data_IF_355327595154
#
_entry.id   IF_355327595154
#
_cell.length_a   1.000
_cell.length_b   1.000
_cell.length_c   1.000
_cell.angle_alpha   90.00
_cell.angle_beta   90.00
_cell.angle_gamma   90.00
#
_symmetry.space_group_name_H-M   'P 1'
#
loop_
_entity.id
_entity.type
_entity.pdbx_description
1 polymer ?
#
# COMPACT_ATOMS: atom_id res chain seq x y z
N UNK A 1 31.96 20.40 2.75
CA UNK A 1 30.32 20.00 3.95
C UNK A 1 30.74 18.42 3.85
N UNK A 2 31.56 17.79 3.04
CA UNK A 2 31.99 16.61 3.25
C UNK A 2 32.20 16.24 4.34
N UNK A 3 33.42 16.89 5.09
CA UNK A 3 34.02 17.15 5.87
C UNK A 3 33.18 16.65 7.01
N UNK A 4 32.41 17.29 7.72
CA UNK A 4 31.34 17.86 8.83
C UNK A 4 30.63 16.78 8.93
N UNK A 5 29.78 15.76 7.97
CA UNK A 5 29.41 14.71 7.84
C UNK A 5 29.92 13.70 8.14
N UNK A 6 31.20 13.45 7.69
CA UNK A 6 32.05 12.63 8.19
C UNK A 6 32.50 12.13 9.83
N UNK A 7 33.21 14.21 10.33
CA UNK A 7 33.37 13.84 11.74
C UNK A 7 32.04 13.53 12.46
N UNK A 8 30.92 14.05 11.97
CA UNK A 8 29.66 13.43 12.78
C UNK A 8 29.82 11.97 12.88
N UNK A 9 29.95 11.40 11.87
CA UNK A 9 29.47 9.98 11.63
C UNK A 9 30.51 9.02 12.45
N UNK A 10 31.97 9.62 12.12
CA UNK A 10 33.20 8.73 13.36
C UNK A 10 33.17 9.12 14.68
N UNK A 11 32.07 10.59 15.26
CA UNK A 11 31.96 10.58 16.66
C UNK A 11 31.11 10.24 16.85
N UNK A 12 29.76 9.21 16.47
CA UNK A 12 28.89 8.31 16.35
C UNK A 12 28.93 6.86 16.79
N UNK A 13 30.18 6.24 15.49
CA UNK A 13 30.72 5.86 15.91
C UNK A 13 31.83 5.71 16.75
N UNK A 14 32.20 6.27 17.60
CA UNK A 14 33.13 6.55 18.99
C UNK A 14 32.04 5.97 20.23
N UNK A 15 31.07 7.42 20.08
CA UNK A 15 30.16 7.03 21.11
C UNK A 15 29.26 5.57 21.21
N UNK A 16 29.17 5.15 20.30
CA UNK A 16 28.16 4.27 20.12
C UNK A 16 29.37 2.66 20.46
N UNK A 17 30.36 3.06 20.51
CA UNK A 17 31.67 1.50 20.01
C UNK A 17 31.54 0.79 19.16
N UNK A 18 30.87 0.95 17.62
CA UNK A 18 30.84 0.31 16.46
C UNK A 18 30.93 0.96 15.19
N UNK A 19 31.05 0.12 13.92
CA UNK A 19 31.54 0.71 13.27
C UNK A 19 30.26 0.23 12.46
N UNK A 20 29.97 1.62 11.41
CA UNK A 20 28.82 1.92 10.78
C UNK A 20 29.14 1.68 9.41
N UNK A 21 30.36 1.98 8.93
CA UNK A 21 30.61 2.15 8.03
C UNK A 21 31.88 1.46 7.55
N UNK A 22 31.58 0.38 6.71
CA UNK A 22 32.59 -0.68 5.72
C UNK A 22 33.02 0.60 4.97
N UNK A 23 34.71 0.96 4.79
CA UNK A 23 35.43 1.64 3.99
C UNK A 23 36.39 0.81 3.53
N UNK A 24 36.95 -0.46 3.61
CA UNK A 24 37.33 -1.39 2.93
C UNK A 24 37.87 -1.29 1.68
N UNK A 25 36.39 -0.98 0.93
CA UNK A 25 36.43 -1.09 -0.45
C UNK A 25 36.47 0.25 -1.65
N UNK A 26 36.07 0.25 -2.37
CA UNK A 26 36.02 1.01 -3.66
C UNK A 26 35.14 2.85 -3.12
N UNK A 27 34.22 2.01 -2.36
CA UNK A 27 32.51 2.48 -2.19
C UNK A 27 32.76 2.31 -0.54
N UNK A 28 31.97 3.06 -0.39
CA UNK A 28 31.74 2.68 1.56
C UNK A 28 30.42 2.60 1.54
N UNK A 29 30.01 1.50 2.05
CA UNK A 29 28.91 0.73 2.75
C UNK A 29 28.35 0.38 3.99
N UNK A 30 27.37 0.65 4.38
CA UNK A 30 26.86 0.10 5.50
C UNK A 30 26.82 -0.94 6.04
N UNK A 31 27.54 -0.83 7.17
CA UNK A 31 27.31 -2.39 7.95
C UNK A 31 26.34 -3.11 8.40
N UNK A 32 26.07 -4.44 9.18
CA UNK A 32 24.82 -4.41 9.20
C UNK A 32 24.20 -3.76 10.79
N UNK A 33 25.45 -3.28 11.74
CA UNK A 33 24.93 -2.69 12.36
C UNK A 33 24.42 -1.35 11.88
N UNK A 34 25.38 -0.48 11.32
CA UNK A 34 24.90 0.94 10.54
C UNK A 34 23.24 0.55 9.85
N UNK A 35 23.39 -0.21 9.35
CA UNK A 35 21.61 -0.31 8.34
C UNK A 35 21.06 -0.45 9.22
N UNK A 36 20.88 -1.64 10.28
CA UNK A 36 19.57 -1.36 11.36
C UNK A 36 19.73 0.00 12.05
N UNK A 37 20.99 0.18 12.41
CA UNK A 37 20.89 2.35 13.30
C UNK A 37 20.06 3.00 12.68
N UNK A 38 20.39 2.55 11.00
CA UNK A 38 19.94 3.93 10.57
C UNK A 38 18.35 3.59 10.11
N UNK A 39 17.97 2.41 9.97
CA UNK A 39 16.15 2.10 9.83
C UNK A 39 15.80 2.54 11.31
N UNK A 40 15.82 2.08 12.36
CA UNK A 40 15.30 2.29 13.56
C UNK A 40 15.62 3.67 13.96
N UNK A 41 16.36 4.34 13.88
CA UNK A 41 16.63 5.83 14.00
C UNK A 41 15.93 6.44 12.96
N UNK A 42 15.67 6.33 11.63
CA UNK A 42 14.57 6.50 11.17
C UNK A 42 13.56 6.65 11.92
N UNK A 43 13.07 5.76 12.48
CA UNK A 43 11.75 5.43 13.18
C UNK A 43 11.59 6.59 14.30
N UNK A 44 12.56 6.55 15.26
CA UNK A 44 12.60 7.69 15.97
C UNK A 44 12.40 8.83 15.45
N UNK A 45 13.06 9.25 14.44
CA UNK A 45 13.29 10.85 13.80
C UNK A 45 11.55 11.27 13.48
N UNK A 46 11.20 10.07 13.17
CA UNK A 46 9.82 9.86 12.24
C UNK A 46 8.68 10.17 13.91
N UNK A 47 8.82 9.78 14.98
CA UNK A 47 8.41 9.80 15.66
C UNK A 47 8.35 11.30 16.91
N UNK A 48 9.71 11.33 16.61
CA UNK A 48 10.21 12.62 17.47
C UNK A 48 9.11 13.95 16.13
N UNK A 49 9.27 13.81 14.77
CA UNK A 49 8.48 14.44 14.17
C UNK A 49 6.88 14.82 14.67
N UNK A 50 6.30 13.97 14.36
CA UNK A 50 5.16 13.80 15.22
C UNK A 50 4.70 14.34 16.33
N UNK A 51 5.29 14.02 17.54
CA UNK A 51 5.23 14.83 18.67
C UNK A 51 5.25 15.93 18.47
N UNK A 52 6.28 16.26 17.81
CA UNK A 52 6.07 18.18 17.63
C UNK A 52 4.67 18.26 16.60
N UNK A 53 4.61 17.61 15.93
CA UNK A 53 2.88 18.34 15.13
C UNK A 53 1.60 17.81 15.97
N UNK A 54 1.89 16.90 16.55
CA UNK A 54 0.98 16.55 17.73
C UNK A 54 0.48 17.56 18.97
N UNK A 55 1.80 18.27 19.50
CA UNK A 55 2.22 19.50 20.10
C UNK A 55 1.23 20.47 19.60
N UNK A 56 1.87 21.12 17.88
CA UNK A 56 0.65 21.90 17.49
C UNK A 56 -0.70 21.90 16.90
N UNK A 57 -0.85 20.58 16.20
CA UNK A 57 -2.34 20.17 16.36
C UNK A 57 -2.97 20.47 17.70
N UNK A 58 -2.63 20.10 18.89
CA UNK A 58 -3.51 20.28 20.18
C UNK A 58 -3.60 21.60 20.79
N UNK A 59 -2.68 23.00 20.17
CA UNK A 59 -2.61 23.66 20.29
C UNK A 59 -3.49 24.63 19.25
N UNK A 60 -3.44 24.67 18.31
CA UNK A 60 -4.33 25.16 16.71
C UNK A 60 -5.84 24.61 16.63
N UNK A 61 -6.24 23.54 16.88
CA UNK A 61 -7.49 22.31 16.29
C UNK A 61 -7.27 21.65 15.29
N UNK A 62 -5.92 22.62 14.23
CA UNK A 62 -5.83 21.46 13.17
C UNK A 62 -4.39 21.25 12.41
N UNK A 63 -4.19 20.17 12.57
CA UNK A 63 -3.05 19.62 12.04
C UNK A 63 -2.40 19.93 10.96
N UNK A 64 -1.06 20.40 10.76
CA UNK A 64 -0.35 20.47 9.98
C UNK A 64 0.49 19.92 8.79
N UNK A 65 0.05 18.78 9.30
CA UNK A 65 0.66 17.91 7.96
C UNK A 65 -1.02 16.71 8.21
N UNK A 66 -1.32 15.78 7.29
CA UNK A 66 -1.92 15.05 7.20
C UNK A 66 -1.69 13.70 6.45
N UNK A 67 -1.30 12.43 6.33
CA UNK A 67 -1.07 11.02 5.41
C UNK A 67 -2.26 10.07 5.27
N UNK A 68 -2.84 10.35 4.18
CA UNK A 68 -3.94 9.34 3.48
C UNK A 68 -3.17 8.46 2.83
N UNK A 69 -3.36 6.97 3.06
CA UNK A 69 -3.12 6.13 2.18
C UNK A 69 -3.76 5.23 1.17
N UNK A 70 -3.55 4.88 -0.15
CA UNK A 70 -4.89 4.73 -0.22
C UNK A 70 -3.68 2.95 -0.64
N UNK A 71 -4.69 1.66 -0.65
CA UNK A 71 -4.27 0.40 -1.58
C UNK A 71 -4.41 0.94 -2.85
N UNK A 72 -3.30 -0.15 -3.49
CA UNK A 72 -3.34 -0.04 -5.34
C UNK A 72 -4.54 0.12 -6.01
N UNK A 73 -5.60 -1.10 -5.59
CA UNK A 73 -7.06 -0.99 -5.56
C UNK A 73 -7.55 0.37 -5.38
N UNK A 74 -7.27 1.47 -4.86
CA UNK A 74 -8.34 2.59 -4.18
C UNK A 74 -7.46 3.72 -5.61
N UNK A 75 -8.23 4.12 -6.12
CA UNK A 75 -7.37 5.39 -7.39
C UNK A 75 -7.22 6.53 -6.41
N UNK A 76 -5.96 6.95 -6.55
CA UNK A 76 -5.78 8.03 -5.48
C UNK A 76 -6.76 9.71 -6.03
N UNK A 77 -7.01 9.22 -8.04
CA UNK A 77 -8.10 10.60 -8.38
C UNK A 77 -8.99 10.69 -7.16
N UNK A 78 -9.59 9.55 -6.87
CA UNK A 78 -10.80 9.44 -5.78
C UNK A 78 -11.28 10.42 -4.81
N UNK A 79 -9.88 11.24 -4.25
CA UNK A 79 -9.62 11.75 -3.37
C UNK A 79 -9.28 13.36 -3.90
N UNK A 80 -8.89 13.72 -5.06
CA UNK A 80 -8.58 14.95 -5.46
C UNK A 80 -9.95 16.00 -4.74
N UNK A 81 -11.32 15.78 -5.04
CA UNK A 81 -12.19 16.42 -4.42
C UNK A 81 -11.92 16.99 -2.72
N UNK A 82 -11.81 15.87 -2.18
CA UNK A 82 -11.49 15.67 -0.89
C UNK A 82 -9.83 17.00 -0.75
N UNK A 83 -9.09 17.19 -1.80
CA UNK A 83 -8.15 18.11 -1.34
C UNK A 83 -8.41 19.35 -1.54
N UNK A 84 -9.05 19.34 -2.56
CA UNK A 84 -10.03 20.65 -2.72
C UNK A 84 -10.77 21.71 -1.79
N UNK A 85 -11.43 20.29 -1.30
CA UNK A 85 -12.47 21.10 -0.48
C UNK A 85 -11.68 21.61 1.08
N UNK A 86 -10.21 20.81 1.53
CA UNK A 86 -9.65 21.08 2.64
C UNK A 86 -9.26 21.89 2.65
N UNK A 87 -8.43 22.42 1.47
CA UNK A 87 -7.70 23.85 1.00
C UNK A 87 -8.12 24.70 1.29
N UNK A 88 -9.56 24.87 1.03
CA UNK A 88 -10.51 26.12 1.61
C UNK A 88 -10.96 25.71 3.24
N UNK A 89 -10.15 25.44 3.55
CA UNK A 89 -10.91 25.17 5.22
C UNK A 89 -9.66 25.27 6.26
N UNK A 90 -8.39 24.67 5.34
CA UNK A 90 -7.05 24.88 6.30
C UNK A 90 -5.89 24.88 5.43
N UNK A 91 -4.66 25.31 6.17
CA UNK A 91 -3.60 25.24 5.65
C UNK A 91 -3.00 23.48 5.80
N UNK A 92 -3.95 22.57 6.27
CA UNK A 92 -3.11 21.44 6.64
C UNK A 92 -2.43 20.69 5.01
N UNK A 93 -1.16 20.42 5.58
CA UNK A 93 -0.27 19.85 4.11
C UNK A 93 -1.02 18.18 3.81
N UNK A 94 -1.93 17.73 2.97
CA UNK A 94 -2.09 16.65 2.61
C UNK A 94 -1.44 15.70 1.75
N UNK A 95 -1.12 14.48 2.18
CA UNK A 95 -0.36 13.69 1.48
C UNK A 95 -0.86 12.60 1.08
N UNK A 96 -1.32 12.28 0.12
CA UNK A 96 -2.27 11.08 -0.10
C UNK A 96 -1.11 10.26 -1.20
N UNK A 97 -0.70 8.71 -0.50
CA UNK A 97 0.36 8.08 -1.16
C UNK A 97 -0.38 6.54 -1.47
N UNK A 98 0.08 5.63 -1.70
CA UNK A 98 -0.26 4.27 -2.52
C UNK A 98 0.54 3.10 -2.13
N UNK A 99 0.37 2.46 -1.39
CA UNK A 99 1.04 1.27 -1.06
C UNK A 99 0.24 -0.09 -1.51
N UNK A 100 0.97 -1.40 -1.33
CA UNK A 100 0.33 -2.40 -1.61
C UNK A 100 0.23 -3.04 -0.74
N UNK A 101 -0.86 -4.09 -1.00
CA UNK A 101 -1.34 -5.27 0.23
C UNK A 101 -1.11 -4.56 1.77
N UNK A 102 0.37 -5.45 2.34
CA UNK A 102 0.39 -5.43 3.46
C UNK A 102 1.33 -3.78 4.26
N UNK A 103 1.56 -3.61 2.53
CA UNK A 103 2.33 -2.01 3.51
C UNK A 103 1.16 -1.08 3.49
N UNK A 104 0.03 -1.15 3.20
CA UNK A 104 -0.81 0.16 3.86
C UNK A 104 -1.05 -0.24 5.21
N UNK A 105 -1.14 -1.18 5.69
CA UNK A 105 -1.50 -1.72 7.26
C UNK A 105 -0.04 -1.39 7.92
N UNK A 106 0.74 -1.63 7.58
CA UNK A 106 1.79 -1.60 7.97
C UNK A 106 2.92 0.05 8.09
N UNK A 107 1.91 1.18 7.55
CA UNK A 107 2.31 1.91 7.20
C UNK A 107 1.17 2.73 9.03
N UNK A 108 -0.21 2.41 8.74
CA UNK A 108 -1.07 2.83 9.84
C UNK A 108 -0.59 2.02 11.11
N UNK A 109 0.11 1.40 11.73
CA UNK A 109 0.28 0.81 12.60
C UNK A 109 1.86 1.09 13.21
N UNK A 110 2.58 1.82 12.63
CA UNK A 110 3.53 2.39 12.50
C UNK A 110 3.91 4.09 12.69
N UNK A 111 2.52 4.78 12.68
CA UNK A 111 1.58 5.78 12.72
C UNK A 111 2.59 6.70 11.84
N UNK A 112 2.83 5.70 10.57
CA UNK A 112 3.22 6.63 9.55
C UNK A 112 2.01 6.92 8.40
N UNK A 113 1.21 6.84 8.44
CA UNK A 113 -0.98 7.26 7.80
C UNK A 113 -1.48 7.34 8.94
N UNK A 114 -2.21 8.73 8.73
CA UNK A 114 -3.33 8.79 9.73
C UNK A 114 -4.49 8.07 9.54
N UNK A 115 -4.62 7.92 8.27
CA UNK A 115 -5.75 7.23 7.70
C UNK A 115 -5.23 6.56 6.55
N UNK A 116 -5.70 5.33 6.38
CA UNK A 116 -5.64 4.09 5.43
C UNK A 116 -7.53 3.83 4.89
N UNK A 117 -6.90 3.99 3.07
CA UNK A 117 -8.03 3.16 2.43
C UNK A 117 -7.66 2.14 1.58
N UNK A 118 -8.34 1.17 1.80
CA UNK A 118 -7.63 -0.56 1.99
C UNK A 118 -8.75 -1.67 1.67
N UNK A 119 -8.60 -2.87 1.12
CA UNK A 119 -9.16 -3.46 1.19
C UNK A 119 -9.35 -4.40 2.83
N UNK A 120 -10.22 -4.62 3.29
CA UNK A 120 -10.01 -5.44 4.46
C UNK A 120 -9.89 -6.75 4.53
N UNK A 121 -8.06 -7.00 5.01
CA UNK A 121 -7.81 -7.93 5.14
C UNK A 121 -7.50 -8.44 6.30
N UNK A 122 -8.58 -8.05 7.34
CA UNK A 122 -8.59 -8.71 8.75
C UNK A 122 -7.95 -8.67 9.54
N UNK A 123 -6.68 -8.03 9.05
CA UNK A 123 -5.73 -7.18 9.92
C UNK A 123 -6.08 -6.73 11.09
N UNK A 124 -6.65 -7.68 12.06
CA UNK A 124 -6.85 -7.35 14.05
C UNK A 124 -6.00 -7.13 14.41
N UNK A 125 -4.92 -6.32 14.73
CA UNK A 125 -3.78 -6.47 15.02
C UNK A 125 -3.55 -5.29 16.53
N UNK A 126 -4.64 -4.61 16.18
CA UNK A 126 -4.50 -3.46 17.82
C UNK A 126 -5.92 -3.58 18.30
N UNK A 127 -6.48 -3.41 19.44
CA UNK A 127 -7.83 -2.54 20.09
C UNK A 127 -7.57 -0.61 19.83
N UNK A 128 -6.73 -0.35 19.13
CA UNK A 128 -6.25 1.10 18.96
C UNK A 128 -6.83 1.40 17.36
N UNK A 129 -7.14 0.68 16.45
CA UNK A 129 -7.36 0.86 15.07
C UNK A 129 -8.94 0.66 14.84
N UNK A 130 -9.50 1.49 14.28
CA UNK A 130 -11.09 2.08 14.05
C UNK A 130 -10.88 1.71 12.65
N UNK A 131 -11.82 1.18 12.19
CA UNK A 131 -12.65 0.76 11.04
C UNK A 131 -13.65 1.35 10.42
N UNK A 132 -14.33 1.70 9.26
CA UNK A 132 -15.52 1.87 8.58
C UNK A 132 -15.66 1.19 7.32
N UNK A 133 -16.46 0.37 6.56
CA UNK A 133 -16.78 -0.17 5.59
C UNK A 133 -17.23 0.96 4.38
N UNK A 134 -16.65 1.31 3.66
CA UNK A 134 -16.80 2.56 2.64
C UNK A 134 -17.81 1.73 1.37
N UNK A 135 -17.21 1.31 0.64
CA UNK A 135 -17.79 -0.03 -0.40
C UNK A 135 -17.42 -1.44 -0.90
N UNK A 136 -17.63 -2.25 -1.81
CA UNK A 136 -17.04 -3.49 -2.45
C UNK A 136 -17.00 -3.41 -3.53
N UNK A 137 -15.85 -4.20 -4.29
CA UNK A 137 -15.46 -4.31 -5.20
C UNK A 137 -15.58 -5.51 -6.26
N UNK A 138 -15.91 -5.58 -6.80
CA UNK A 138 -15.68 -7.15 -7.45
C UNK A 138 -14.67 -7.16 -8.02
N UNK A 139 -14.41 -8.61 -8.10
CA UNK A 139 -12.63 -8.77 -8.46
C UNK A 139 -13.13 -9.89 -9.38
N UNK A 140 -12.65 -9.96 -10.49
CA UNK A 140 -12.29 -11.15 -11.58
C UNK A 140 -11.47 -11.56 -11.84
N UNK A 141 -11.25 -12.71 -12.23
CA UNK A 141 -10.36 -13.97 -12.49
C UNK A 141 -9.85 -13.82 -14.09
N UNK A 142 -9.03 -12.98 -14.67
CA UNK A 142 -9.02 -13.09 -16.35
C UNK A 142 -7.49 -13.12 -16.94
N UNK A 143 -8.09 -13.37 -18.22
CA UNK A 143 -6.77 -13.84 -18.99
C UNK A 143 -7.04 -13.04 -20.24
N UNK A 144 -6.10 -12.99 -21.18
CA UNK A 144 -5.94 -12.75 -22.86
C UNK A 144 -6.62 -13.62 -23.18
N UNK A 145 -7.40 -13.30 -24.43
CA UNK A 145 -8.86 -14.09 -25.16
C UNK A 145 -8.23 -15.38 -25.51
N UNK A 146 -7.10 -15.25 -25.72
CA UNK A 146 -6.04 -16.34 -26.39
C UNK A 146 -5.59 -17.43 -25.68
N UNK A 147 -5.41 -17.11 -24.12
CA UNK A 147 -4.86 -17.82 -23.26
C UNK A 147 -5.21 -19.14 -23.07
N UNK A 148 -4.67 -20.20 -23.14
CA UNK A 148 -5.56 -21.42 -23.09
C UNK A 148 -5.51 -22.02 -22.02
N UNK A 149 -5.69 -21.13 -20.88
CA UNK A 149 -6.61 -21.32 -19.70
C UNK A 149 -8.07 -21.49 -20.17
N UNK A 150 -8.67 -20.80 -21.34
CA UNK A 150 -9.68 -20.83 -21.91
C UNK A 150 -10.37 -22.08 -22.16
N UNK A 151 -9.40 -23.05 -22.35
CA UNK A 151 -9.81 -24.10 -23.17
C UNK A 151 -9.73 -25.28 -22.21
N UNK A 152 -9.46 -25.18 -20.64
CA UNK A 152 -9.42 -25.92 -19.83
C UNK A 152 -10.95 -26.19 -19.44
N UNK A 153 -11.91 -27.46 -18.70
CA UNK A 153 -12.59 -28.08 -18.68
C UNK A 153 -12.88 -27.47 -17.29
N UNK A 154 -14.36 -26.75 -16.92
CA UNK A 154 -15.12 -26.35 -15.72
C UNK A 154 -15.60 -27.01 -14.77
N UNK A 155 -15.60 -27.20 -13.43
CA UNK A 155 -14.77 -25.91 -12.69
C UNK A 155 -13.70 -26.03 -13.07
N UNK A 156 -12.64 -24.86 -13.03
CA UNK A 156 -11.45 -24.68 -12.86
C UNK A 156 -10.33 -25.30 -11.49
N UNK A 157 -10.36 -26.48 -11.87
CA UNK A 157 -9.42 -27.13 -10.35
C UNK A 157 -8.12 -26.13 -10.25
N UNK A 158 -7.64 -26.34 -8.56
CA UNK A 158 -6.18 -25.68 -8.73
C UNK A 158 -5.02 -26.23 -9.15
N UNK A 159 -5.56 -27.88 -9.17
CA UNK A 159 -4.21 -28.57 -10.21
C UNK A 159 -4.26 -27.49 -11.73
N UNK A 160 -4.96 -27.27 -12.31
CA UNK A 160 -5.02 -26.72 -13.47
C UNK A 160 -4.74 -25.61 -13.64
N UNK A 161 -4.91 -24.70 -12.53
CA UNK A 161 -4.40 -22.85 -12.15
C UNK A 161 -3.25 -23.00 -11.92
N UNK A 162 -2.40 -24.41 -11.49
CA UNK A 162 -0.89 -24.02 -10.70
C UNK A 162 -0.10 -23.97 -12.40
N UNK A 163 -0.60 -24.99 -13.46
CA UNK A 163 -0.01 -24.75 -14.40
C UNK A 163 0.21 -23.86 -15.48
N UNK A 164 -0.46 -22.48 -15.06
CA UNK A 164 -0.49 -21.64 -15.67
C UNK A 164 0.38 -20.08 -14.62
N UNK A 165 0.79 -19.49 -15.26
CA UNK A 165 1.40 -18.13 -14.31
C UNK A 165 0.68 -17.58 -13.71
N UNK A 166 0.97 -16.94 -12.52
CA UNK A 166 -0.34 -16.46 -11.93
C UNK A 166 0.50 -15.05 -11.84
N UNK A 167 0.21 -13.67 -12.43
CA UNK A 167 -0.05 -12.57 -11.98
C UNK A 167 -0.18 -11.84 -10.48
N UNK A 168 1.14 -11.10 -10.21
CA UNK A 168 1.42 -10.38 -8.54
C UNK A 168 1.57 -9.25 -8.87
N UNK A 169 1.13 -8.47 -7.81
CA UNK A 169 1.94 -7.51 -7.58
C UNK A 169 2.85 -7.04 -6.33
N UNK A 170 3.74 -6.62 -6.11
CA UNK A 170 4.89 -6.59 -5.26
C UNK A 170 4.49 -6.09 -3.90
N UNK A 171 4.30 -6.42 -2.96
CA UNK A 171 3.87 -5.72 -1.48
C UNK A 171 5.16 -5.17 -1.28
N UNK A 172 4.11 -3.89 -0.86
CA UNK A 172 5.36 -2.80 -0.04
C UNK A 172 5.47 -3.09 1.18
N UNK A 173 5.12 -4.07 1.95
CA UNK A 173 5.48 -3.85 3.82
C UNK A 173 7.09 -4.14 3.61
N UNK A 174 7.65 -3.92 4.86
CA UNK A 174 9.14 -3.93 4.39
C UNK A 174 9.66 -4.74 5.89
N UNK A 175 9.21 -4.58 7.14
CA UNK A 175 9.05 -5.32 8.14
C UNK A 175 8.07 -6.49 8.09
N UNK A 176 7.30 -7.02 7.37
CA UNK A 176 6.77 -8.39 7.86
C UNK A 176 6.77 -9.21 6.17
N UNK A 177 6.89 -10.20 6.09
CA UNK A 177 6.80 -11.24 5.09
C UNK A 177 6.17 -10.52 4.09
N UNK A 178 6.33 -10.45 2.81
CA UNK A 178 5.30 -9.91 2.00
C UNK A 178 4.27 -10.54 1.87
N UNK A 179 3.26 -10.53 1.25
CA UNK A 179 1.98 -11.17 1.11
C UNK A 179 2.12 -11.68 -0.26
N UNK A 180 1.73 -12.31 -0.71
CA UNK A 180 1.15 -12.86 -1.82
C UNK A 180 -0.45 -13.35 -1.81
N UNK A 181 -1.51 -12.29 -2.55
CA UNK A 181 -2.86 -12.69 -2.67
C UNK A 181 -3.04 -13.39 -3.88
N UNK A 182 -4.02 -14.24 -4.22
CA UNK A 182 -4.61 -15.45 -4.92
C UNK A 182 -3.89 -16.18 -6.12
N UNK A 183 -2.41 -16.28 -5.35
CA UNK A 183 -1.65 -17.27 -6.07
C UNK A 183 -1.85 -18.57 -5.13
N UNK A 184 -1.59 -19.47 -5.89
CA UNK A 184 -1.34 -20.90 -5.83
C UNK A 184 -0.24 -21.15 -5.28
N UNK A 185 0.07 -22.15 -4.14
CA UNK A 185 1.46 -22.66 -4.07
C UNK A 185 2.06 -23.66 -5.03
N UNK A 186 3.31 -23.53 -5.38
CA UNK A 186 3.98 -23.76 -6.46
C UNK A 186 3.50 -23.47 -7.92
N UNK A 187 2.75 -22.40 -7.92
CA UNK A 187 2.20 -21.92 -9.32
C UNK A 187 3.04 -20.80 -10.03
N UNK A 188 3.96 -21.18 -11.52
CA UNK A 188 4.89 -20.15 -11.70
C UNK A 188 4.37 -19.00 -11.52
N UNK A 189 4.83 -18.07 -11.11
CA UNK A 189 4.42 -16.80 -11.27
C UNK A 189 5.27 -15.64 -11.50
N UNK A 190 4.57 -14.37 -12.45
CA UNK A 190 5.51 -13.07 -12.60
C UNK A 190 5.21 -11.92 -11.18
N UNK A 191 6.02 -11.28 -11.15
CA UNK A 191 5.56 -10.45 -9.69
C UNK A 191 6.20 -8.89 -10.57
N UNK A 192 5.49 -7.70 -10.86
CA UNK A 192 5.50 -6.61 -11.09
C UNK A 192 4.93 -5.55 -10.21
N UNK A 193 5.55 -4.35 -10.53
CA UNK A 193 5.73 -3.58 -9.26
C UNK A 193 4.36 -2.50 -9.22
N UNK A 194 3.45 -2.74 -10.01
CA UNK A 194 2.10 -2.16 -9.97
C UNK A 194 0.83 -3.11 -10.86
N UNK A 195 -0.01 -2.21 -10.59
CA UNK A 195 -1.77 -2.93 -10.49
C UNK A 195 -1.64 -2.55 -12.00
N UNK A 196 -1.08 -1.50 -12.87
CA UNK A 196 -0.94 -1.56 -14.03
C UNK A 196 -0.29 -2.24 -14.87
N UNK A 197 1.05 -2.40 -14.24
CA UNK A 197 2.13 -2.89 -15.06
C UNK A 197 0.96 -4.77 -14.71
N UNK A 198 0.23 -5.21 -13.75
CA UNK A 198 -0.27 -6.49 -13.79
C UNK A 198 -0.73 -7.03 -15.12
N UNK A 199 -2.04 -5.53 -15.27
CA UNK A 199 -3.09 -5.26 -15.84
C UNK A 199 -2.08 -5.33 -17.09
N UNK A 200 -0.81 -4.87 -18.04
CA UNK A 200 -0.32 -4.54 -18.84
C UNK A 200 0.17 -6.45 -19.10
N UNK A 201 0.87 -7.19 -18.48
CA UNK A 201 1.06 -8.05 -18.57
C UNK A 201 -0.02 -9.33 -18.93
N UNK A 202 -0.96 -9.00 -17.90
CA UNK A 202 -2.49 -9.84 -18.82
C UNK A 202 -2.70 -9.51 -19.84
N UNK A 203 -3.03 -8.33 -20.66
CA UNK A 203 -3.56 -7.94 -21.95
C UNK A 203 -2.26 -8.73 -23.35
N UNK A 204 -1.06 -8.72 -22.89
CA UNK A 204 0.29 -9.13 -23.35
C UNK A 204 -0.11 -10.96 -23.47
N UNK A 205 -1.31 -11.46 -22.49
CA UNK A 205 -1.23 -12.82 -22.49
C UNK A 205 -0.10 -13.73 -21.86
N UNK A 206 0.48 -12.97 -20.79
CA UNK A 206 2.00 -13.30 -19.75
C UNK A 206 1.40 -14.16 -18.77
N UNK A 207 0.17 -14.40 -18.30
CA UNK A 207 -0.73 -15.21 -17.59
C UNK A 207 -2.03 -14.68 -17.06
N UNK A 208 -2.49 -15.51 -16.03
CA UNK A 208 -3.69 -15.35 -15.20
C UNK A 208 -3.93 -14.20 -14.34
N UNK A 209 -4.47 -13.79 -13.82
CA UNK A 209 -4.70 -13.27 -12.10
C UNK A 209 -5.94 -12.45 -11.87
N UNK A 210 -6.46 -12.39 -10.67
CA UNK A 210 -7.86 -11.61 -9.97
C UNK A 210 -6.86 -10.26 -10.38
N UNK A 211 -7.98 -9.36 -11.01
CA UNK A 211 -8.16 -7.88 -10.88
C UNK A 211 -9.46 -7.24 -10.29
N UNK A 212 -9.31 -5.86 -10.08
CA UNK A 212 -10.33 -5.02 -9.28
C UNK A 212 -11.64 -5.53 -11.04
N UNK A 213 -13.01 -5.40 -10.92
CA UNK A 213 -13.27 -5.49 -12.20
C UNK A 213 -13.33 -3.67 -12.95
N UNK A 214 -13.63 -2.85 -12.06
CA UNK A 214 -13.32 -1.44 -13.14
C UNK A 214 -12.17 -1.31 -13.35
N UNK A 215 -11.40 -2.11 -13.32
CA UNK A 215 -9.66 -1.74 -13.41
C UNK A 215 -9.81 -2.17 -15.28
N UNK A 216 -10.73 -3.50 -15.34
CA UNK A 216 -10.52 -4.16 -16.42
C UNK A 216 -12.16 -3.97 -17.19
N UNK A 217 -12.76 -3.79 -17.02
CA UNK A 217 -14.51 -3.24 -17.59
C UNK A 217 -13.99 -3.15 -19.30
N UNK A 218 -13.16 -2.47 -19.36
CA UNK A 218 -13.06 -1.31 -20.76
C UNK A 218 -12.41 -2.48 -21.33
N UNK A 219 -11.63 -3.82 -21.02
CA UNK A 219 -10.25 -4.12 -21.66
C UNK A 219 -11.65 -5.65 -21.93
N UNK A 220 -12.43 -5.97 -20.87
CA UNK A 220 -13.76 -6.70 -21.26
C UNK A 220 -14.34 -6.47 -22.55
N UNK A 221 -14.47 -5.57 -22.09
CA UNK A 221 -15.74 -5.26 -23.01
C UNK A 221 -15.60 -4.83 -24.15
N UNK A 222 -14.33 -4.52 -24.59
CA UNK A 222 -13.26 -4.51 -26.14
C UNK A 222 -13.06 -5.85 -26.42
N UNK A 223 -13.16 -7.16 -25.57
CA UNK A 223 -12.20 -8.16 -25.68
C UNK A 223 -11.05 -8.52 -25.71
N UNK A 224 -10.50 -7.68 -25.15
CA UNK A 224 -8.87 -7.76 -24.87
C UNK A 224 -8.86 -8.96 -23.70
N UNK A 225 -9.20 -8.69 -22.74
CA UNK A 225 -9.74 -9.63 -21.57
C UNK A 225 -10.42 -10.58 -21.58
N UNK A 226 -10.25 -11.42 -21.19
CA UNK A 226 -11.94 -12.56 -20.99
C UNK A 226 -11.47 -12.72 -19.21
N UNK A 227 -13.63 -13.22 -18.97
CA UNK A 227 -13.12 -14.08 -17.61
C UNK A 227 -12.87 -15.39 -17.91
N UNK A 228 -11.96 -16.24 -16.98
CA UNK A 228 -11.67 -16.94 -17.19
C UNK A 228 -12.44 -17.98 -16.50
N UNK A 229 -13.11 -17.47 -15.24
CA UNK A 229 -14.00 -18.91 -14.60
C UNK A 229 -14.71 -17.59 -13.46
N UNK A 230 -16.46 -17.66 -13.53
CA UNK A 230 -16.93 -17.25 -12.29
C UNK A 230 -16.84 -17.65 -10.77
N UNK A 231 -16.45 -18.77 -11.00
CA UNK A 231 -15.75 -19.28 -9.77
C UNK A 231 -14.76 -18.71 -8.81
N UNK A 232 -14.11 -17.66 -9.87
CA UNK A 232 -13.09 -16.98 -8.92
C UNK A 232 -13.62 -15.62 -8.47
N UNK A 233 -14.87 -15.05 -9.10
CA UNK A 233 -14.88 -13.63 -9.18
C UNK A 233 -15.67 -13.39 -7.34
N UNK A 234 -15.37 -12.48 -6.71
CA UNK A 234 -15.28 -12.34 -5.17
C UNK A 234 -15.52 -10.78 -5.40
N UNK A 235 -16.36 -10.34 -3.89
CA UNK A 235 -16.22 -9.36 -3.35
C UNK A 235 -15.12 -9.01 -2.63
N UNK A 236 -14.56 -7.52 -2.74
CA UNK A 236 -13.62 -7.22 -1.84
C UNK A 236 -13.92 -6.00 -1.27
N UNK A 237 -14.22 -5.61 0.19
CA UNK A 237 -14.52 -4.50 1.11
C UNK A 237 -13.08 -4.06 1.33
N UNK A 238 -13.89 -2.58 0.60
CA UNK A 238 -12.90 -1.52 0.88
C UNK A 238 -13.40 -0.82 2.20
N UNK A 239 -12.19 -0.99 3.31
CA UNK A 239 -12.48 0.22 4.58
C UNK A 239 -11.90 1.71 4.47
N UNK A 240 -11.75 2.01 5.51
CA UNK A 240 -11.45 3.26 5.88
C UNK A 240 -10.98 3.03 7.48
N UNK A 241 -9.77 2.93 7.85
CA UNK A 241 -9.41 2.53 9.01
C UNK A 241 -8.28 3.80 9.44
N UNK A 242 -8.35 4.09 10.48
CA UNK A 242 -7.25 4.86 11.14
C UNK A 242 -7.53 4.47 12.93
N UNK A 243 -6.01 5.02 13.24
CA UNK A 243 -5.34 5.04 14.89
C UNK A 243 -6.67 5.97 15.51
N UNK A 244 -6.66 5.39 17.03
CA UNK A 244 -8.15 6.37 17.88
C UNK A 244 -6.89 7.33 18.08
N UNK A 245 -5.61 7.69 18.28
CA UNK A 245 -4.73 8.33 19.27
C UNK A 245 -4.75 9.57 17.97
N UNK A 246 -4.25 10.58 18.87
CA UNK A 246 -3.93 12.14 17.85
C UNK A 246 -4.89 12.05 16.77
N UNK A 247 -6.43 12.78 17.15
CA UNK A 247 -7.62 13.22 16.80
C UNK A 247 -7.77 14.91 16.23
N UNK A 248 -7.02 15.02 15.76
CA UNK A 248 -7.15 16.50 15.07
C UNK A 248 -8.17 17.07 14.45
N UNK A 249 -8.68 18.50 13.85
CA UNK A 249 -9.73 18.74 13.11
C UNK A 249 -9.67 18.18 12.05
N UNK A 250 -8.85 18.30 10.98
CA UNK A 250 -8.09 17.72 9.80
C UNK A 250 -8.48 16.55 9.72
N UNK A 251 -7.96 15.49 10.47
CA UNK A 251 -8.26 13.90 10.37
C UNK A 251 -9.72 13.73 10.89
N UNK A 252 -10.75 14.46 11.67
CA UNK A 252 -11.76 14.14 12.15
C UNK A 252 -12.94 15.06 10.91
N UNK A 253 -12.12 16.13 10.36
CA UNK A 253 -12.93 16.24 8.91
C UNK A 253 -12.58 15.00 7.98
N UNK A 254 -11.39 14.78 7.37
CA UNK A 254 -11.27 13.86 6.89
C UNK A 254 -12.01 12.72 7.04
N UNK A 255 -12.25 12.50 8.14
CA UNK A 255 -13.00 11.06 8.34
C UNK A 255 -14.51 10.62 8.42
N UNK A 256 -15.03 12.25 8.02
CA UNK A 256 -16.64 12.43 7.71
C UNK A 256 -16.41 12.65 5.96
N UNK A 257 -15.55 13.29 5.76
CA UNK A 257 -16.19 13.39 4.21
C UNK A 257 -15.88 12.17 3.06
N UNK A 258 -14.81 11.70 3.64
CA UNK A 258 -14.00 10.39 2.55
C UNK A 258 -15.64 9.28 2.54
N UNK A 259 -16.31 9.07 3.20
CA UNK A 259 -16.85 8.41 2.79
C UNK A 259 -18.36 8.87 1.79
N UNK A 260 -18.70 10.14 2.04
CA UNK A 260 -19.23 10.64 1.23
C UNK A 260 -18.76 10.57 -0.33
N UNK A 261 -17.02 10.49 -0.29
CA UNK A 261 -16.77 10.63 -2.39
C UNK A 261 -16.92 8.98 -2.60
N UNK A 262 -17.53 8.02 -1.86
CA UNK A 262 -17.94 7.09 -2.23
C UNK A 262 -19.08 6.13 -2.03
N UNK A 263 -20.14 7.30 -1.41
CA UNK A 263 -21.42 6.75 -1.52
C UNK A 263 -22.41 6.71 -2.57
N UNK A 264 -22.09 6.31 -3.73
CA UNK A 264 -22.52 5.81 -5.11
C UNK A 264 -21.36 4.88 -5.82
N UNK A 265 -20.41 4.16 -5.24
CA UNK A 265 -19.90 3.29 -5.72
C UNK A 265 -20.27 2.32 -5.22
#
# INVERSE_FOLDING_TARGET
VPSALSYTMQKLEEELDVVLFDRSGHRTKFTNVGRMLLERGRVLLEAADKLTTDAEALSRGWETHLTIVTEALVPTQDFFPLIEKLATKSNTQLSVLTEVLAGAWERLEQGRADIVVAPDMHFRSSSEINSRKLYSVLNVYVAAPDHPIHQEPEPLSEVTRVKYRGGAVADTARERPGLTVQLLDKQPRLTVSTIEDKRQALLAGLGVATMPYPLVEKDIAEGRLRVVSPEYTNEIDIIMAWRRDSMGEAKSWCLREIPKLFAGK
#
